data_IF_453427307174
#
_entry.id   IF_453427307174
#
_cell.length_a   1.000
_cell.length_b   1.000
_cell.length_c   1.000
_cell.angle_alpha   90.00
_cell.angle_beta   90.00
_cell.angle_gamma   90.00
#
_symmetry.space_group_name_H-M   'P 1'
#
loop_
_entity.id
_entity.type
_entity.pdbx_description
1 polymer ?
#
# COMPACT_ATOMS: atom_id res chain seq x y z
N UNK A 1 2.60 -44.43 28.35
CA UNK A 1 3.52 -43.92 27.99
C UNK A 1 5.22 -44.61 28.06
N UNK A 2 5.87 -45.20 27.39
CA UNK A 2 7.08 -45.94 27.79
C UNK A 2 8.53 -45.28 27.78
N UNK A 3 8.87 -45.05 28.51
CA UNK A 3 10.33 -44.72 28.83
C UNK A 3 11.05 -44.41 27.44
N UNK A 4 11.09 -45.67 26.35
CA UNK A 4 11.35 -45.88 24.72
C UNK A 4 10.25 -44.59 23.63
N UNK A 5 9.55 -44.35 24.30
CA UNK A 5 8.51 -43.46 23.23
C UNK A 5 9.05 -41.86 23.46
N UNK A 6 9.72 -41.45 24.47
CA UNK A 6 10.05 -40.33 25.49
C UNK A 6 11.75 -40.11 24.36
N UNK A 7 12.55 -41.12 23.94
CA UNK A 7 14.07 -41.32 23.76
C UNK A 7 13.72 -41.18 22.27
N UNK A 8 12.30 -41.74 21.53
CA UNK A 8 11.96 -42.18 19.98
C UNK A 8 12.03 -40.58 19.88
N UNK A 9 11.19 -39.55 20.51
CA UNK A 9 10.99 -38.60 20.40
C UNK A 9 12.08 -37.46 20.43
N UNK A 10 12.97 -37.42 21.15
CA UNK A 10 14.18 -36.90 21.25
C UNK A 10 15.36 -37.05 19.63
N UNK A 11 15.61 -38.73 19.03
CA UNK A 11 16.00 -39.15 18.14
C UNK A 11 15.37 -38.26 16.89
N UNK A 12 13.52 -38.05 16.43
CA UNK A 12 12.90 -37.32 15.38
C UNK A 12 13.69 -36.04 15.60
N UNK A 13 14.84 -35.42 14.18
CA UNK A 13 14.51 -34.12 14.31
C UNK A 13 13.99 -33.21 13.28
N UNK A 14 12.96 -32.70 13.69
CA UNK A 14 11.90 -31.54 13.54
C UNK A 14 12.64 -29.95 12.57
N UNK A 15 12.22 -30.33 11.30
CA UNK A 15 12.87 -28.80 11.11
C UNK A 15 10.96 -27.83 10.76
N UNK A 16 10.31 -27.00 11.42
CA UNK A 16 9.41 -26.44 11.01
C UNK A 16 9.38 -24.78 11.61
N UNK A 17 9.27 -23.85 10.79
CA UNK A 17 8.87 -22.77 11.36
C UNK A 17 7.40 -22.87 12.23
N UNK A 18 7.39 -22.52 13.31
CA UNK A 18 5.90 -23.16 13.90
C UNK A 18 5.08 -21.39 14.93
N UNK A 19 6.36 -20.93 14.80
CA UNK A 19 5.84 -19.18 15.61
C UNK A 19 6.31 -18.01 14.64
N UNK A 20 5.14 -18.29 13.11
CA UNK A 20 5.66 -17.10 12.62
C UNK A 20 5.21 -15.41 13.03
N UNK A 21 5.69 -14.83 13.05
CA UNK A 21 5.80 -13.69 13.36
C UNK A 21 4.84 -12.47 11.98
N UNK A 22 3.90 -12.23 11.79
CA UNK A 22 2.95 -11.52 11.31
C UNK A 22 4.30 -10.65 10.11
N UNK A 23 5.41 -9.79 10.18
CA UNK A 23 6.39 -9.44 9.61
C UNK A 23 7.55 -9.81 8.98
N UNK A 24 7.33 -11.53 9.83
CA UNK A 24 8.50 -11.88 9.07
C UNK A 24 8.30 -12.28 7.57
N UNK A 25 8.80 -11.72 6.61
CA UNK A 25 8.92 -12.75 5.27
C UNK A 25 9.58 -14.02 4.84
N UNK A 26 11.01 -14.27 5.42
CA UNK A 26 11.88 -14.84 5.45
C UNK A 26 12.66 -15.32 6.65
N UNK A 27 12.71 -17.00 7.03
CA UNK A 27 13.35 -16.67 8.32
C UNK A 27 14.20 -17.83 8.21
N UNK A 28 15.63 -18.15 7.76
CA UNK A 28 16.31 -18.66 7.81
C UNK A 28 16.13 -20.24 9.56
N UNK A 29 15.95 -21.25 9.09
CA UNK A 29 15.82 -22.30 10.64
C UNK A 29 17.31 -22.46 10.73
N UNK A 30 17.22 -22.49 12.26
CA UNK A 30 18.58 -22.20 12.85
C UNK A 30 18.88 -23.80 13.12
N UNK A 31 20.36 -23.64 12.78
CA UNK A 31 21.08 -24.92 12.99
C UNK A 31 22.38 -24.48 13.17
N UNK A 32 23.12 -25.75 14.10
CA UNK A 32 24.77 -25.68 14.46
C UNK A 32 25.00 -26.21 13.13
N UNK A 33 26.33 -25.85 12.52
CA UNK A 33 26.88 -26.21 11.32
C UNK A 33 25.84 -26.61 9.89
N UNK A 34 24.71 -26.11 9.93
CA UNK A 34 23.30 -26.25 8.66
C UNK A 34 23.18 -27.76 8.95
N UNK A 35 23.60 -28.76 9.66
CA UNK A 35 23.56 -30.00 9.27
C UNK A 35 22.04 -30.56 9.74
N UNK A 36 21.39 -31.71 8.61
CA UNK A 36 20.19 -31.99 8.36
C UNK A 36 20.45 -33.94 8.54
N UNK A 37 20.09 -34.47 10.31
CA UNK A 37 19.65 -35.61 10.16
C UNK A 37 19.28 -36.34 8.89
N UNK A 38 19.70 -37.52 8.76
CA UNK A 38 19.19 -38.34 7.90
C UNK A 38 17.74 -38.52 8.80
N UNK A 39 16.57 -39.09 8.22
CA UNK A 39 15.46 -39.20 8.61
C UNK A 39 14.80 -37.91 9.47
N UNK A 40 15.07 -36.91 9.33
CA UNK A 40 14.29 -35.50 9.94
C UNK A 40 12.89 -35.13 9.13
N UNK A 41 12.43 -34.48 9.91
CA UNK A 41 11.01 -33.70 9.45
C UNK A 41 11.06 -33.04 9.11
N UNK A 42 10.45 -32.53 7.77
CA UNK A 42 10.43 -31.09 7.62
C UNK A 42 8.95 -31.10 7.86
N UNK A 43 8.55 -30.08 8.27
CA UNK A 43 7.12 -29.78 7.99
C UNK A 43 7.12 -27.96 8.07
N UNK A 44 5.85 -28.08 6.37
CA UNK A 44 5.30 -26.72 6.19
C UNK A 44 4.05 -26.62 6.17
N UNK A 45 4.26 -25.29 7.16
CA UNK A 45 2.69 -25.36 6.98
C UNK A 45 1.71 -24.35 6.58
N UNK A 46 0.72 -24.38 5.90
CA UNK A 46 -0.67 -23.64 5.29
C UNK A 46 -0.21 -22.10 5.57
N UNK A 47 0.40 -21.94 4.22
CA UNK A 47 0.38 -20.13 4.09
C UNK A 47 2.10 -19.42 4.66
N UNK A 48 3.13 -21.22 4.36
CA UNK A 48 4.76 -20.85 4.12
C UNK A 48 4.53 -21.66 3.13
N UNK A 49 6.57 -21.43 2.56
CA UNK A 49 6.72 -22.66 1.24
C UNK A 49 8.13 -22.49 2.09
N UNK A 50 9.18 -23.61 1.63
CA UNK A 50 10.29 -24.14 2.67
C UNK A 50 11.12 -24.01 1.30
N UNK A 51 12.28 -23.15 1.29
CA UNK A 51 13.26 -23.32 0.47
C UNK A 51 14.60 -24.08 0.47
N UNK A 52 15.01 -24.88 0.09
CA UNK A 52 16.57 -25.80 0.60
C UNK A 52 17.69 -24.54 -0.64
N UNK A 53 18.99 -24.57 0.38
CA UNK A 53 20.10 -23.75 -0.43
C UNK A 53 21.43 -24.98 0.45
N UNK A 54 22.03 -25.58 -0.72
CA UNK A 54 22.74 -25.54 -1.14
C UNK A 54 24.46 -25.11 -1.55
N UNK A 55 25.29 -24.89 -0.94
CA UNK A 55 26.32 -24.28 -1.20
C UNK A 55 26.01 -23.18 -2.18
N UNK A 56 25.13 -22.72 -1.80
CA UNK A 56 24.79 -20.95 -2.46
C UNK A 56 23.64 -21.18 -3.38
N UNK A 57 23.50 -22.18 -4.06
CA UNK A 57 22.11 -22.73 -4.71
C UNK A 57 21.08 -23.27 -4.41
N UNK A 58 20.14 -22.25 -4.89
CA UNK A 58 18.26 -22.84 -4.29
C UNK A 58 18.40 -24.09 -4.77
N UNK A 59 17.94 -25.62 -4.36
CA UNK A 59 17.85 -26.34 -4.46
C UNK A 59 16.34 -26.95 -4.75
N UNK A 60 15.59 -26.61 -4.19
CA UNK A 60 14.45 -27.31 -3.85
C UNK A 60 13.49 -25.74 -3.33
N UNK A 61 12.08 -25.87 -3.84
CA UNK A 61 10.85 -25.01 -3.22
C UNK A 61 9.79 -26.50 -2.50
N UNK A 62 9.24 -25.90 -1.73
CA UNK A 62 8.52 -27.06 -0.89
C UNK A 62 7.32 -26.47 -0.45
N UNK A 63 6.54 -26.85 -1.01
CA UNK A 63 4.92 -26.22 -0.37
C UNK A 63 4.36 -26.69 0.59
N UNK A 64 3.04 -26.62 1.31
CA UNK A 64 2.40 -26.77 2.56
C UNK A 64 2.46 -28.45 2.48
N UNK A 65 3.06 -29.05 3.33
CA UNK A 65 3.09 -30.68 3.44
C UNK A 65 4.35 -31.05 4.86
N UNK A 66 3.93 -32.45 4.96
CA UNK A 66 5.21 -32.92 5.55
C UNK A 66 6.29 -33.79 4.81
N UNK A 67 7.35 -33.71 4.76
CA UNK A 67 8.68 -34.19 4.19
C UNK A 67 9.49 -35.08 5.24
N UNK A 68 9.82 -36.07 4.88
CA UNK A 68 10.83 -37.19 5.20
C UNK A 68 12.06 -36.78 4.77
N UNK A 69 13.05 -36.39 5.20
CA UNK A 69 14.51 -35.82 4.39
C UNK A 69 15.54 -37.26 4.55
N UNK A 70 15.29 -38.19 4.11
CA UNK A 70 16.12 -39.31 3.84
C UNK A 70 17.05 -39.10 2.35
N UNK A 71 18.18 -39.18 2.56
CA UNK A 71 19.31 -38.86 2.02
C UNK A 71 19.42 -40.09 0.68
N UNK A 72 18.44 -41.19 1.08
CA UNK A 72 18.63 -42.11 -0.32
C UNK A 72 17.13 -41.66 -0.82
N UNK A 73 16.24 -40.57 -0.48
CA UNK A 73 14.60 -40.62 -1.34
C UNK A 73 14.21 -39.28 -1.59
N UNK A 74 15.12 -38.25 -1.04
CA UNK A 74 14.95 -36.74 -1.60
C UNK A 74 14.40 -36.73 -3.59
N UNK A 75 13.64 -36.93 -3.81
CA UNK A 75 13.84 -36.60 -5.17
C UNK A 75 13.51 -35.06 -5.68
N UNK A 76 13.48 -34.21 -4.42
CA UNK A 76 13.77 -32.98 -4.47
C UNK A 76 15.31 -32.16 -5.00
N UNK A 77 16.51 -33.17 -5.11
CA UNK A 77 17.49 -32.89 -5.15
C UNK A 77 18.48 -33.71 -6.55
N UNK A 78 17.35 -33.83 -7.50
CA UNK A 78 17.48 -34.47 -8.39
C UNK A 78 17.95 -33.54 -9.78
N UNK A 79 17.61 -32.09 -9.50
CA UNK A 79 18.22 -31.04 -10.34
C UNK A 79 19.90 -31.13 -9.92
N UNK A 80 20.30 -31.27 -8.94
CA UNK A 80 21.86 -31.33 -8.81
C UNK A 80 22.61 -32.97 -9.04
N UNK A 81 22.97 -32.54 -10.57
CA UNK A 81 23.93 -33.79 -10.87
C UNK A 81 25.08 -34.50 -9.89
N UNK A 82 25.75 -33.52 -9.04
CA UNK A 82 26.63 -33.87 -7.91
C UNK A 82 26.22 -35.09 -7.11
N UNK A 83 24.62 -35.59 -6.47
CA UNK A 83 24.74 -36.15 -5.59
C UNK A 83 24.26 -37.92 -5.61
N UNK A 84 24.98 -38.02 -6.63
CA UNK A 84 25.06 -39.71 -6.99
C UNK A 84 25.83 -40.38 -6.22
N UNK A 85 27.06 -39.63 -5.45
CA UNK A 85 27.90 -40.39 -4.92
C UNK A 85 28.22 -40.17 -3.05
N UNK A 86 26.73 -40.88 -2.57
CA UNK A 86 26.29 -41.29 -1.24
C UNK A 86 27.21 -40.97 0.00
N UNK A 87 26.60 -39.29 0.28
CA UNK A 87 26.51 -38.47 1.27
C UNK A 87 26.50 -40.02 2.65
N UNK A 88 27.25 -39.55 3.21
CA UNK A 88 27.33 -40.11 4.21
C UNK A 88 26.91 -39.04 5.38
N UNK A 89 25.59 -39.19 6.12
CA UNK A 89 25.26 -38.68 6.63
C UNK A 89 26.14 -37.55 7.88
N UNK A 90 26.16 -36.51 8.25
CA UNK A 90 25.04 -35.58 7.37
C UNK A 90 24.79 -34.40 6.65
N UNK A 91 24.33 -34.22 5.83
CA UNK A 91 24.23 -33.64 4.98
C UNK A 91 24.14 -32.04 4.90
N UNK A 92 25.05 -31.01 4.72
CA UNK A 92 24.94 -29.57 5.02
C UNK A 92 23.86 -28.50 3.91
N UNK A 93 22.91 -28.39 4.51
CA UNK A 93 21.90 -27.43 4.00
C UNK A 93 21.11 -26.47 4.58
N UNK A 94 21.23 -25.19 4.29
CA UNK A 94 20.29 -24.33 4.61
C UNK A 94 18.87 -24.42 4.29
N UNK A 95 18.15 -24.15 5.25
CA UNK A 95 16.60 -23.97 5.40
C UNK A 95 16.15 -23.13 5.41
N UNK A 96 15.37 -22.10 4.41
CA UNK A 96 14.60 -21.24 4.71
C UNK A 96 13.16 -21.54 4.27
N UNK A 97 12.44 -20.46 5.27
CA UNK A 97 11.15 -20.79 5.33
C UNK A 97 10.38 -19.39 4.39
N UNK A 98 9.58 -19.35 4.09
CA UNK A 98 8.66 -18.20 3.61
C UNK A 98 7.58 -18.07 3.66
N UNK A 99 7.01 -16.73 4.23
CA UNK A 99 5.47 -16.46 4.60
C UNK A 99 5.19 -16.18 3.50
N UNK A 100 3.78 -17.06 2.84
CA UNK A 100 3.37 -16.79 1.61
C UNK A 100 1.48 -16.18 1.98
N UNK A 101 1.39 -15.96 3.45
CA UNK A 101 0.27 -15.09 3.40
C UNK A 101 0.02 -13.91 3.18
N UNK A 102 -0.94 -13.61 2.81
CA UNK A 102 -1.42 -11.69 2.44
C UNK A 102 -0.94 -11.16 3.78
N UNK A 103 -0.31 -10.30 3.75
CA UNK A 103 -0.26 -8.89 4.51
C UNK A 103 -1.13 -8.03 4.07
N UNK A 104 -1.79 -7.55 5.05
CA UNK A 104 -2.85 -6.12 4.69
C UNK A 104 -2.45 -5.27 5.23
N UNK A 105 -3.31 -4.08 4.99
CA UNK A 105 -3.33 -2.86 5.69
C UNK A 105 -1.94 -2.17 5.98
N UNK A 106 -1.15 -2.54 5.13
CA UNK A 106 -0.14 -1.47 4.89
C UNK A 106 -0.59 -0.58 4.23
N UNK A 107 0.35 0.92 4.57
CA UNK A 107 -0.01 2.18 4.28
C UNK A 107 1.17 2.63 3.35
N UNK A 108 0.86 3.24 2.42
CA UNK A 108 1.09 4.23 1.31
C UNK A 108 0.46 5.77 1.07
N UNK A 109 1.78 6.12 0.85
CA UNK A 109 1.55 8.01 0.78
C UNK A 109 2.69 8.29 0.36
N UNK A 110 1.98 9.80 -0.49
CA UNK A 110 3.02 10.57 -0.82
C UNK A 110 3.94 11.50 0.23
N UNK A 111 4.78 11.46 0.22
CA UNK A 111 5.90 12.16 1.60
C UNK A 111 5.48 13.87 1.15
N UNK A 112 5.85 14.26 -0.46
CA UNK A 112 5.53 15.52 -0.67
C UNK A 112 4.36 15.90 -1.45
N UNK A 113 3.81 16.86 -1.92
CA UNK A 113 2.79 17.32 -2.49
C UNK A 113 2.84 17.10 -3.89
N UNK A 114 2.36 16.19 -5.18
CA UNK A 114 3.03 15.89 -6.05
C UNK A 114 2.11 16.99 -6.96
N UNK A 115 2.90 17.46 -8.02
CA UNK A 115 2.45 18.42 -8.41
C UNK A 115 1.32 18.06 -9.87
N UNK A 116 0.58 18.23 -10.19
CA UNK A 116 -0.66 17.85 -10.87
C UNK A 116 -1.14 18.57 -11.96
N UNK A 117 -1.34 18.81 -13.04
CA UNK A 117 -2.06 19.75 -14.18
C UNK A 117 -3.45 19.27 -14.33
N UNK A 118 -4.35 20.18 -13.80
CA UNK A 118 -5.52 19.74 -13.70
C UNK A 118 -6.42 21.13 -14.60
N UNK A 119 -7.55 20.49 -15.93
CA UNK A 119 -8.02 21.24 -17.16
C UNK A 119 -8.66 22.45 -16.20
N UNK A 120 -9.21 22.59 -15.26
CA UNK A 120 -10.26 23.74 -14.43
C UNK A 120 -8.91 24.41 -13.60
N UNK A 121 -8.09 24.03 -12.68
CA UNK A 121 -7.52 24.92 -11.78
C UNK A 121 -5.87 24.91 -12.54
N UNK A 122 -5.49 24.53 -13.65
CA UNK A 122 -4.19 24.53 -14.04
C UNK A 122 -3.20 23.85 -13.14
N UNK A 123 -1.60 24.24 -12.77
CA UNK A 123 -1.28 23.51 -11.46
C UNK A 123 -1.54 23.18 -10.56
N UNK A 124 -2.22 22.66 -10.58
CA UNK A 124 -2.52 22.25 -8.39
C UNK A 124 -1.36 21.10 -8.04
N UNK A 125 -1.49 21.24 -6.91
CA UNK A 125 -0.57 20.17 -5.68
C UNK A 125 -1.29 19.61 -5.00
N UNK A 126 -1.32 18.09 -5.13
CA UNK A 126 -2.11 17.19 -4.28
C UNK A 126 -1.50 16.18 -3.41
N UNK A 127 -1.60 15.73 -2.45
CA UNK A 127 -1.10 14.54 -1.50
C UNK A 127 -2.37 13.46 -1.54
N UNK A 128 -1.57 12.26 -2.04
CA UNK A 128 -2.49 10.80 -1.55
C UNK A 128 -1.82 10.36 -0.54
N UNK A 129 -2.73 9.11 -0.18
CA UNK A 129 -2.88 8.32 1.05
C UNK A 129 -3.42 6.91 0.96
N UNK A 130 -3.13 5.95 1.10
CA UNK A 130 -4.10 4.70 1.14
C UNK A 130 -3.79 3.11 1.87
N UNK A 131 -3.96 2.16 1.48
CA UNK A 131 -3.15 1.00 1.83
C UNK A 131 -3.29 -0.35 0.89
N UNK A 132 -2.26 -0.75 0.88
CA UNK A 132 -2.26 -2.11 -0.11
C UNK A 132 -2.29 -3.67 0.85
N UNK A 133 -2.54 -4.51 0.19
CA UNK A 133 -1.98 -5.69 0.44
C UNK A 133 -0.89 -6.30 -0.59
N UNK A 134 -0.18 -7.10 0.20
CA UNK A 134 1.44 -7.75 -0.61
C UNK A 134 1.43 -9.24 -0.19
N UNK A 135 1.37 -10.07 -1.38
CA UNK A 135 1.67 -11.53 -1.18
C UNK A 135 3.00 -11.67 -1.84
N UNK A 136 3.73 -12.67 -1.36
CA UNK A 136 4.73 -14.00 -1.70
C UNK A 136 4.36 -14.73 -2.79
N UNK A 137 4.21 -14.61 -3.96
CA UNK A 137 4.00 -15.55 -5.43
C UNK A 137 5.15 -16.43 -5.46
N UNK A 138 6.31 -15.83 -5.89
CA UNK A 138 7.30 -16.56 -5.97
C UNK A 138 8.64 -16.55 -5.08
N UNK A 139 9.22 -17.19 -3.82
CA UNK A 139 9.90 -17.28 -2.88
C UNK A 139 11.41 -17.30 -3.53
N UNK A 140 11.68 -17.91 -4.43
CA UNK A 140 13.05 -17.45 -5.40
C UNK A 140 13.37 -16.54 -5.29
N UNK A 141 13.07 -15.76 -6.64
CA UNK A 141 13.42 -14.16 -6.74
C UNK A 141 13.30 -13.17 -4.84
N UNK A 142 12.62 -13.63 -4.75
CA UNK A 142 12.19 -12.58 -2.86
C UNK A 142 13.77 -12.92 -2.31
N UNK A 143 14.45 -14.56 -2.41
CA UNK A 143 15.03 -15.23 -1.46
C UNK A 143 16.79 -14.70 -1.86
N UNK A 144 16.74 -14.86 -3.75
CA UNK A 144 17.98 -14.14 -4.19
C UNK A 144 18.08 -12.89 -4.31
N UNK A 145 17.17 -12.05 -4.69
CA UNK A 145 17.63 -10.32 -4.44
C UNK A 145 17.24 -9.33 -3.70
N UNK A 146 16.90 -10.05 -2.05
CA UNK A 146 16.05 -9.66 -1.65
C UNK A 146 16.90 -9.96 -0.03
N UNK A 147 16.73 -10.98 0.13
CA UNK A 147 16.91 -11.87 1.63
C UNK A 147 18.29 -12.00 1.43
N UNK A 148 18.82 -12.22 0.37
CA UNK A 148 19.98 -12.89 0.41
C UNK A 148 20.77 -14.30 1.40
N UNK A 149 21.69 -14.05 2.38
CA UNK A 149 21.61 -14.68 3.29
C UNK A 149 21.80 -14.56 4.60
N UNK A 150 20.78 -13.61 4.70
CA UNK A 150 20.28 -12.94 5.93
C UNK A 150 19.54 -14.25 6.79
N UNK A 151 19.58 -14.36 7.87
CA UNK A 151 18.78 -15.26 9.03
C UNK A 151 17.16 -14.82 8.82
N UNK A 152 17.34 -14.06 9.35
CA UNK A 152 15.69 -13.15 8.92
C UNK A 152 15.37 -11.88 8.13
N UNK A 153 14.59 -12.01 7.36
CA UNK A 153 13.96 -11.11 6.39
C UNK A 153 13.06 -10.26 6.75
N UNK A 154 12.45 -9.21 6.93
CA UNK A 154 11.35 -8.20 7.80
C UNK A 154 10.87 -7.86 6.58
N UNK A 155 9.25 -7.45 6.45
CA UNK A 155 8.52 -6.64 5.33
C UNK A 155 8.68 -5.51 5.89
N UNK A 156 9.57 -4.82 6.67
CA UNK A 156 9.88 -3.45 6.58
C UNK A 156 10.79 -2.90 5.73
N UNK A 157 11.53 -4.07 5.46
CA UNK A 157 12.92 -4.00 4.53
C UNK A 157 12.27 -3.65 2.55
N UNK A 158 11.22 -4.34 2.70
CA UNK A 158 10.38 -4.08 1.59
C UNK A 158 9.59 -2.89 1.04
N UNK A 159 8.84 -2.49 2.05
CA UNK A 159 8.05 -1.27 2.34
C UNK A 159 8.54 -0.27 2.05
N UNK A 160 9.41 0.38 1.68
CA UNK A 160 10.33 1.17 1.39
C UNK A 160 10.26 1.58 -0.18
N UNK A 161 10.45 0.50 -0.30
CA UNK A 161 10.56 0.27 -1.73
C UNK A 161 9.66 0.11 -2.62
N UNK A 162 8.58 -0.66 -2.10
CA UNK A 162 7.09 -0.83 -2.45
C UNK A 162 6.07 0.75 -2.74
N UNK A 163 6.40 1.03 -1.64
CA UNK A 163 6.01 2.66 -1.48
C UNK A 163 6.72 3.43 -2.44
N UNK A 164 7.66 3.92 -2.69
CA UNK A 164 8.32 4.75 -3.95
C UNK A 164 7.55 3.97 -5.13
N UNK A 165 7.86 2.82 -5.02
CA UNK A 165 7.06 2.17 -7.04
C UNK A 165 5.40 2.78 -6.59
N UNK A 166 4.77 2.27 -5.71
CA UNK A 166 3.58 3.01 -5.45
C UNK A 166 3.25 4.46 -5.84
N UNK A 167 3.71 5.23 -5.28
CA UNK A 167 4.10 6.89 -5.38
C UNK A 167 4.16 7.48 -6.77
N UNK A 168 5.36 6.31 -7.38
CA UNK A 168 5.72 6.61 -8.91
C UNK A 168 4.78 6.20 -9.68
N UNK A 169 4.01 5.39 -9.74
CA UNK A 169 2.69 4.60 -10.21
C UNK A 169 1.82 5.37 -10.28
N UNK A 170 1.05 5.88 -9.23
CA UNK A 170 0.10 6.40 -8.82
C UNK A 170 0.45 8.36 -9.60
N UNK A 171 1.59 8.58 -9.00
CA UNK A 171 1.64 10.36 -10.34
C UNK A 171 2.27 10.07 -11.74
N UNK A 172 2.30 9.38 -12.09
CA UNK A 172 2.58 8.74 -13.39
C UNK A 172 0.88 8.72 -14.21
N UNK A 173 0.27 7.88 -13.99
CA UNK A 173 -0.94 7.46 -14.27
C UNK A 173 -1.72 8.72 -13.69
N UNK A 174 -1.81 9.83 -12.56
CA UNK A 174 -2.95 10.44 -12.50
C UNK A 174 -2.14 11.91 -13.57
N UNK A 175 -1.37 11.83 -14.19
CA UNK A 175 -0.68 12.79 -14.78
C UNK A 175 -0.83 12.13 -16.37
N UNK A 176 -1.22 11.21 -16.63
CA UNK A 176 -1.33 10.83 -17.70
C UNK A 176 -2.88 10.37 -17.96
N UNK A 177 -3.61 10.68 -17.03
CA UNK A 177 -5.24 10.36 -17.41
C UNK A 177 -5.83 11.74 -17.33
N UNK A 178 -5.18 12.93 -17.20
CA UNK A 178 -6.23 14.56 -17.08
C UNK A 178 -7.50 13.99 -16.99
N UNK A 179 -7.29 13.28 -15.59
CA UNK A 179 -8.91 13.49 -14.32
C UNK A 179 -8.81 14.87 -13.73
N UNK A 180 -9.50 15.74 -14.09
CA UNK A 180 -10.00 16.63 -13.33
C UNK A 180 -10.32 16.37 -11.67
N UNK A 181 -9.56 17.14 -10.94
CA UNK A 181 -9.37 17.05 -9.39
C UNK A 181 -11.34 16.83 -8.56
N UNK A 182 -12.13 17.69 -9.55
CA UNK A 182 -13.41 17.36 -9.18
C UNK A 182 -13.81 15.86 -9.32
N UNK A 183 -13.12 15.40 -10.32
CA UNK A 183 -13.66 13.74 -10.45
C UNK A 183 -12.71 12.85 -10.26
N UNK A 184 -11.64 13.23 -9.32
CA UNK A 184 -10.64 11.93 -9.30
C UNK A 184 -11.41 11.47 -8.00
N UNK A 185 -12.66 11.89 -7.17
CA UNK A 185 -12.87 11.07 -6.08
C UNK A 185 -13.58 10.09 -6.67
N UNK A 186 -14.59 10.55 -7.75
CA UNK A 186 -14.91 9.31 -8.43
C UNK A 186 -14.97 7.65 -9.05
N UNK A 187 -13.20 8.70 -9.70
CA UNK A 187 -12.75 7.84 -10.28
C UNK A 187 -11.30 6.81 -9.14
N UNK A 188 -11.51 6.84 -8.18
CA UNK A 188 -10.59 6.32 -6.75
C UNK A 188 -10.46 4.80 -7.56
N UNK A 189 -11.26 4.18 -7.65
CA UNK A 189 -11.00 2.87 -7.74
C UNK A 189 -10.43 2.54 -9.45
N UNK A 190 -10.65 3.20 -10.60
CA UNK A 190 -10.01 3.20 -11.66
C UNK A 190 -8.55 3.69 -11.06
N UNK A 191 -8.51 4.30 -10.69
CA UNK A 191 -6.99 4.76 -10.48
C UNK A 191 -6.01 4.04 -9.57
N UNK A 192 -6.49 3.39 -9.07
CA UNK A 192 -6.10 2.18 -7.85
C UNK A 192 -5.83 1.09 -8.51
N UNK A 193 -6.70 0.56 -9.42
CA UNK A 193 -6.15 -0.58 -10.06
C UNK A 193 -4.91 -0.05 -11.10
N UNK A 194 -5.32 0.57 -11.97
CA UNK A 194 -3.86 0.83 -12.99
C UNK A 194 -3.06 1.23 -12.44
N UNK A 195 -2.73 1.74 -11.01
CA UNK A 195 -1.83 2.22 -10.51
C UNK A 195 -0.89 0.63 -9.82
N UNK A 196 -2.05 -0.46 -9.41
CA UNK A 196 -1.66 -1.42 -9.16
C UNK A 196 -1.13 -2.41 -10.35
N UNK A 197 -1.89 -2.18 -11.24
CA UNK A 197 -1.05 -3.03 -12.48
C UNK A 197 0.38 -2.81 -12.87
N UNK A 198 0.50 -1.16 -13.31
CA UNK A 198 1.94 -0.43 -13.44
C UNK A 198 2.93 -1.15 -12.32
N UNK A 199 2.64 -1.15 -10.79
CA UNK A 199 3.34 -1.68 -9.56
C UNK A 199 3.85 -3.07 -9.88
N UNK A 200 2.92 -3.91 -10.16
CA UNK A 200 2.78 -5.23 -10.65
C UNK A 200 3.86 -6.05 -11.33
N UNK A 201 3.83 -5.14 -13.02
CA UNK A 201 4.53 -5.41 -13.79
C UNK A 201 6.50 -5.40 -13.52
N UNK A 202 6.48 -4.06 -12.24
CA UNK A 202 7.82 -4.07 -11.86
C UNK A 202 8.53 -5.39 -10.91
N UNK A 203 7.92 -5.63 -10.33
CA UNK A 203 8.02 -6.35 -8.75
C UNK A 203 7.39 -7.71 -8.88
N UNK A 204 6.52 -8.22 -9.63
CA UNK A 204 6.23 -9.99 -10.34
C UNK A 204 7.63 -10.54 -10.55
N UNK A 205 7.63 -10.28 -11.46
CA UNK A 205 9.09 -11.31 -12.03
C UNK A 205 10.26 -10.98 -11.09
N UNK A 206 10.64 -9.42 -10.85
CA UNK A 206 11.64 -9.40 -10.47
C UNK A 206 12.02 -9.60 -8.45
N UNK A 207 10.94 -9.72 -8.01
CA UNK A 207 11.06 -10.26 -6.68
C UNK A 207 9.78 -11.27 -6.08
N UNK A 208 9.28 -11.49 -7.03
CA UNK A 208 8.68 -12.54 -6.83
C UNK A 208 7.16 -12.15 -6.13
N UNK A 209 6.75 -10.71 -5.95
CA UNK A 209 6.11 -10.19 -5.16
C UNK A 209 5.12 -10.15 -5.94
N UNK A 210 3.37 -9.93 -5.47
CA UNK A 210 2.32 -9.46 -5.74
C UNK A 210 1.46 -8.32 -4.88
N UNK A 211 1.13 -7.34 -5.62
CA UNK A 211 0.10 -6.68 -4.75
C UNK A 211 -1.00 -6.66 -5.12
N UNK A 212 -1.96 -7.70 -4.23
CA UNK A 212 -3.14 -8.11 -4.51
C UNK A 212 -4.49 -7.22 -4.02
N UNK A 213 -4.40 -6.13 -3.74
CA UNK A 213 -5.10 -4.79 -3.96
C UNK A 213 -4.15 -3.68 -3.01
N UNK A 214 -5.00 -2.83 -4.36
CA UNK A 214 -4.23 -1.31 -3.70
C UNK A 214 -5.50 -0.13 -3.88
N UNK A 215 -5.54 0.47 -2.42
CA UNK A 215 -6.41 1.21 -2.25
C UNK A 215 -6.60 2.42 -2.29
N UNK A 216 -6.75 4.01 -2.74
CA UNK A 216 -6.52 5.21 -2.44
C UNK A 216 -7.61 5.86 -1.20
N UNK A 217 -7.30 6.02 -0.41
CA UNK A 217 -8.14 6.39 0.83
C UNK A 217 -8.67 7.46 0.85
N UNK A 218 -7.60 8.51 0.39
CA UNK A 218 -8.18 10.06 0.03
C UNK A 218 -7.24 10.67 -0.70
N UNK A 219 -7.37 11.61 -1.28
CA UNK A 219 -6.29 13.24 -2.14
C UNK A 219 -6.89 13.77 -1.94
N UNK A 220 -6.30 14.69 -1.11
CA UNK A 220 -5.94 15.72 -0.37
C UNK A 220 -5.70 17.34 -1.58
N UNK A 221 -5.82 18.20 -1.31
CA UNK A 221 -5.74 19.66 -2.14
C UNK A 221 -5.24 20.81 -1.46
N UNK A 222 -4.62 21.78 -2.18
CA UNK A 222 -4.52 23.33 -1.31
C UNK A 222 -5.77 23.42 -1.02
N UNK A 223 -5.76 24.49 0.43
CA UNK A 223 -6.84 24.91 0.71
C UNK A 223 -7.50 26.00 -0.21
N UNK A 224 -7.04 26.67 -0.89
CA UNK A 224 -8.02 27.61 -2.33
C UNK A 224 -8.15 26.73 -2.87
N UNK A 225 -7.63 25.62 -3.00
CA UNK A 225 -8.25 24.70 -4.39
C UNK A 225 -9.64 23.85 -3.74
N UNK A 226 -9.72 23.15 -2.64
CA UNK A 226 -10.53 23.01 -1.43
C UNK A 226 -11.84 24.21 -1.20
N UNK A 227 -11.52 24.70 -1.07
CA UNK A 227 -12.71 26.84 -1.02
C UNK A 227 -13.39 26.82 -2.45
N UNK A 228 -12.52 26.73 -3.77
CA UNK A 228 -13.02 26.80 -4.97
C UNK A 228 -13.55 25.53 -5.51
N UNK A 229 -13.68 24.20 -4.80
CA UNK A 229 -14.71 23.20 -4.90
C UNK A 229 -15.97 23.18 -4.36
N UNK A 230 -15.71 23.74 -3.43
CA UNK A 230 -16.80 24.07 -2.15
C UNK A 230 -17.46 25.05 -2.88
N UNK A 231 -17.15 26.22 -3.57
CA UNK A 231 -18.31 27.36 -3.86
C UNK A 231 -18.82 26.92 -5.27
N UNK A 232 -17.65 26.10 -5.97
CA UNK A 232 -18.35 25.90 -6.84
C UNK A 232 -19.84 24.62 -7.18
N UNK A 233 -19.46 23.77 -6.24
CA UNK A 233 -20.55 22.73 -5.69
C UNK A 233 -21.55 23.30 -4.83
N UNK A 234 -21.88 24.73 -4.38
CA UNK A 234 -22.69 25.62 -3.58
C UNK A 234 -22.86 26.44 -5.02
N UNK A 235 -22.21 26.78 -5.80
CA UNK A 235 -23.10 27.17 -7.48
C UNK A 235 -23.90 26.56 -8.28
N UNK A 236 -23.01 25.37 -7.74
CA UNK A 236 -24.01 24.31 -8.61
C UNK A 236 -25.49 23.51 -8.10
N UNK A 237 -25.38 23.72 -6.47
CA UNK A 237 -26.58 23.22 -5.60
C UNK A 237 -27.62 24.60 -5.87
N UNK A 238 -27.52 25.72 -5.67
CA UNK A 238 -28.16 27.29 -5.56
C UNK A 238 -28.36 27.83 -7.17
N UNK A 239 -27.74 26.62 -7.85
CA UNK A 239 -28.23 26.81 -9.83
C UNK A 239 -28.60 28.29 -10.32
N UNK A 240 -28.67 29.50 -9.54
CA UNK A 240 -28.85 30.74 -9.89
C UNK A 240 -27.80 31.70 -9.23
N UNK A 241 -26.77 32.41 -10.06
CA UNK A 241 -25.78 33.58 -9.82
C UNK A 241 -26.62 34.30 -9.10
N UNK A 242 -27.61 35.42 -8.45
CA UNK A 242 -28.31 36.25 -8.26
C UNK A 242 -28.32 35.60 -6.56
N UNK A 243 -28.77 34.33 -6.60
CA UNK A 243 -29.07 33.72 -5.64
C UNK A 243 -27.95 33.38 -4.12
N UNK A 244 -26.74 33.38 -5.67
CA UNK A 244 -25.24 32.44 -4.97
C UNK A 244 -24.94 34.10 -4.25
N UNK A 245 -24.93 35.43 -5.09
CA UNK A 245 -24.58 36.29 -4.41
C UNK A 245 -25.17 37.09 -3.29
N UNK A 246 -26.43 36.52 -2.84
CA UNK A 246 -27.16 36.93 -1.53
C UNK A 246 -26.89 35.59 -0.53
N UNK A 247 -26.65 34.59 -0.57
CA UNK A 247 -26.18 33.65 0.04
C UNK A 247 -24.67 33.91 0.85
N UNK A 248 -23.79 34.45 -0.19
CA UNK A 248 -22.55 35.28 -0.07
C UNK A 248 -22.71 36.22 1.21
N UNK A 249 -23.51 37.03 0.67
CA UNK A 249 -23.63 38.32 1.24
C UNK A 249 -23.69 38.03 3.06
N UNK A 250 -25.01 36.87 3.01
CA UNK A 250 -25.49 36.59 4.29
C UNK A 250 -24.78 35.81 5.13
N UNK A 251 -23.77 35.48 4.26
CA UNK A 251 -22.40 34.73 4.83
C UNK A 251 -21.15 35.56 5.75
N UNK A 252 -21.32 36.85 4.82
CA UNK A 252 -20.32 37.74 4.95
C UNK A 252 -20.84 38.40 6.00
N UNK A 253 -22.13 38.89 6.41
CA UNK A 253 -22.55 40.14 7.59
C UNK A 253 -22.17 39.51 8.97
N UNK A 254 -22.49 38.02 9.28
CA UNK A 254 -22.12 38.04 10.67
C UNK A 254 -20.19 38.45 10.81
N UNK A 255 -19.57 37.73 9.68
CA UNK A 255 -18.06 38.51 9.97
C UNK A 255 -17.61 39.76 9.98
N UNK A 256 -18.73 40.70 8.92
CA UNK A 256 -18.44 42.53 9.70
C UNK A 256 -19.06 42.67 10.69
N UNK A 257 -20.18 41.91 11.54
CA UNK A 257 -20.45 42.54 12.54
C UNK A 257 -19.62 42.22 13.75
N UNK A 258 -18.73 41.01 13.63
CA UNK A 258 -17.78 40.54 15.09
C UNK A 258 -16.61 41.09 14.86
N UNK A 259 -16.29 42.10 13.88
CA UNK A 259 -14.93 43.30 13.46
C UNK A 259 -15.23 44.37 14.47
N UNK A 260 -14.90 44.85 15.35
CA UNK A 260 -15.53 46.18 15.61
C UNK A 260 -14.36 47.27 15.12
N UNK A 261 -13.49 47.01 15.43
CA UNK A 261 -12.41 47.62 14.64
C UNK A 261 -12.14 48.15 13.06
N UNK A 262 -12.82 47.70 12.52
CA UNK A 262 -12.36 48.42 11.10
C UNK A 262 -13.38 49.98 10.80
N UNK A 263 -12.39 51.18 10.89
CA UNK A 263 -12.43 52.58 10.78
C UNK A 263 -12.91 52.07 9.51
N UNK A 264 -13.71 53.70 9.01
CA UNK A 264 -13.94 54.23 7.57
C UNK A 264 -14.55 54.11 6.61
N UNK A 265 -13.85 52.58 6.35
CA UNK A 265 -14.04 51.51 4.88
C UNK A 265 -15.14 51.14 5.24
N UNK A 266 -15.49 50.49 6.46
CA UNK A 266 -16.78 49.61 7.11
C UNK A 266 -18.60 50.76 6.85
N UNK A 267 -17.80 51.93 7.36
CA UNK A 267 -19.21 52.76 7.60
C UNK A 267 -19.43 53.26 5.81
N UNK A 268 -18.46 53.29 5.05
CA UNK A 268 -18.83 53.77 3.84
C UNK A 268 -19.40 52.46 2.90
N UNK A 269 -19.32 51.31 3.54
CA UNK A 269 -19.69 50.24 2.61
C UNK A 269 -21.25 49.69 3.34
N UNK A 270 -21.14 50.18 4.52
CA UNK A 270 -22.84 50.14 5.26
C UNK A 270 -23.90 51.12 4.70
N UNK A 271 -23.54 52.48 4.35
CA UNK A 271 -24.10 53.40 3.41
C UNK A 271 -24.33 52.41 2.00
N UNK A 272 -23.29 52.56 1.41
CA UNK A 272 -23.52 52.10 0.53
C UNK A 272 -24.39 50.55 -0.42
N UNK A 273 -24.60 50.11 1.01
CA UNK A 273 -25.32 49.40 0.60
C UNK A 273 -26.77 49.05 1.09
N UNK A 274 -27.41 50.05 2.15
CA UNK A 274 -28.39 50.92 2.70
C UNK A 274 -29.00 51.12 1.59
N UNK A 275 -28.34 52.26 0.98
CA UNK A 275 -28.89 53.09 -0.15
C UNK A 275 -28.87 52.12 -1.52
N UNK A 276 -28.19 50.97 -1.80
CA UNK A 276 -28.54 50.06 -3.09
C UNK A 276 -29.66 49.33 -2.22
N UNK A 277 -30.02 49.00 -1.44
CA UNK A 277 -31.72 48.14 -0.78
C UNK A 277 -32.25 49.06 -0.99
N UNK A 278 -32.73 50.16 -0.28
CA UNK A 278 -33.50 51.33 -0.54
C UNK A 278 -34.33 51.82 -1.87
N UNK A 279 -32.88 51.78 -3.28
CA UNK A 279 -33.42 51.95 -4.36
C UNK A 279 -34.04 50.61 -5.01
N UNK A 280 -33.89 49.60 -4.68
CA UNK A 280 -34.45 48.24 -5.08
C UNK A 280 -35.99 48.09 -4.36
N UNK A 281 -36.29 48.64 -3.24
CA UNK A 281 -37.30 48.85 -2.09
C UNK A 281 -38.13 49.99 -3.17
N UNK A 282 -37.83 51.01 -3.56
CA UNK A 282 -38.58 51.91 -4.07
C UNK A 282 -39.02 51.85 -5.40
N UNK A 283 -38.07 50.82 -6.49
CA UNK A 283 -38.61 50.38 -7.35
C UNK A 283 -39.91 49.21 -7.16
N UNK A 284 -40.06 48.68 -6.52
CA UNK A 284 -41.05 47.63 -5.99
C UNK A 284 -42.66 48.13 -5.84
N UNK A 285 -42.74 49.49 -5.13
CA UNK A 285 -44.24 50.12 -4.99
C UNK A 285 -44.64 51.25 -5.90
N UNK A 286 -43.89 51.36 -7.64
CA UNK A 286 -44.50 52.18 -8.44
C UNK A 286 -44.78 51.48 -9.48
N UNK A 287 -45.82 50.69 -9.23
CA UNK A 287 -46.42 50.36 -10.54
C UNK A 287 -48.17 51.05 -10.61
N UNK A 288 -48.72 52.21 -10.60
CA UNK A 288 -50.24 52.62 -10.77
C UNK A 288 -50.53 51.53 -11.96
N UNK A 289 -51.61 51.17 -12.27
CA UNK A 289 -52.49 50.58 -13.47
C UNK A 289 -52.56 51.33 -15.02
#
# INVERSE_FOLDING_TARGET
MGFFDKLKGELIDVIEWSNQEPHVLVWKFPRYNNEIKNNAQLIVRPGQQAIFVHEGQIADVLDPGRYELDTNNIPLLSTLQGWKHGFQSPFKCDVFFIGTRQATDLKWGTPNPLPLRDPDFGTIRIRAFGSYTLKVIDPKPLLQEMAGSQEQFDFSAVDTLLRSLIVQSFSEHVAESNIAAFDLAANYSEVSEATREKVCEKIDDEYGLEITQLMIVNVSFPEEVEKAIDSRAAMGAIGNMQQYQQYQLGNAMPEIASNPGGGTAADGMGLGMGLAMAGQMAGAVGSPQ
#
